data_IF_698338989623
#
_entry.id   IF_698338989623
#
_cell.length_a   1.000
_cell.length_b   1.000
_cell.length_c   1.000
_cell.angle_alpha   90.00
_cell.angle_beta   90.00
_cell.angle_gamma   90.00
#
_symmetry.space_group_name_H-M   'P 1'
#
loop_
_entity.id
_entity.type
_entity.pdbx_description
1 polymer ?
#
# COMPACT_ATOMS: atom_id res chain seq x y z
N UNK A 1 4.86 -63.05 -22.15
CA UNK A 1 5.69 -62.96 -20.66
C UNK A 1 5.91 -61.69 -20.38
N UNK A 2 5.33 -61.14 -19.79
CA UNK A 2 5.30 -59.98 -19.16
C UNK A 2 5.76 -60.00 -17.90
N UNK A 3 6.80 -59.37 -17.12
CA UNK A 3 7.40 -59.76 -15.73
C UNK A 3 6.74 -58.75 -14.73
N UNK A 4 5.96 -58.88 -13.96
CA UNK A 4 5.41 -57.92 -13.21
C UNK A 4 6.68 -56.94 -12.50
N UNK A 5 6.48 -55.83 -12.56
CA UNK A 5 7.41 -54.86 -11.63
C UNK A 5 7.20 -54.21 -10.82
N UNK A 6 6.52 -55.27 -9.87
CA UNK A 6 6.37 -54.74 -8.70
C UNK A 6 6.95 -53.85 -7.50
N UNK A 7 7.57 -52.96 -7.72
CA UNK A 7 8.46 -51.81 -6.87
C UNK A 7 7.76 -52.49 -5.12
N UNK A 8 8.50 -53.06 -4.95
CA UNK A 8 8.40 -53.45 -3.36
C UNK A 8 8.82 -52.68 -2.43
N UNK A 9 7.59 -51.35 -1.96
CA UNK A 9 7.80 -49.91 -0.94
C UNK A 9 7.95 -50.89 0.41
N UNK A 10 9.54 -51.27 0.42
CA UNK A 10 9.82 -51.99 2.26
C UNK A 10 9.18 -51.21 2.88
N UNK A 11 8.12 -51.17 3.59
CA UNK A 11 7.37 -50.28 4.44
C UNK A 11 8.31 -49.53 5.84
N UNK A 12 9.25 -51.05 6.57
CA UNK A 12 9.99 -50.87 7.21
C UNK A 12 11.07 -49.80 7.33
N UNK A 13 11.37 -49.09 5.73
CA UNK A 13 12.29 -48.05 5.55
C UNK A 13 11.81 -46.68 5.83
N UNK A 14 10.98 -46.88 5.96
CA UNK A 14 9.92 -45.51 5.58
C UNK A 14 10.11 -45.40 7.39
N UNK A 15 10.13 -45.64 8.59
CA UNK A 15 9.92 -45.81 9.66
C UNK A 15 10.60 -45.08 10.73
N UNK A 16 11.96 -44.96 9.75
CA UNK A 16 13.00 -43.78 10.61
C UNK A 16 12.81 -42.36 9.85
N UNK A 17 12.00 -42.02 8.71
CA UNK A 17 12.03 -40.96 8.06
C UNK A 17 11.48 -39.99 8.93
N UNK A 18 12.32 -39.37 9.72
CA UNK A 18 11.74 -38.03 10.52
C UNK A 18 12.19 -37.21 9.26
N UNK A 19 10.93 -36.53 8.96
CA UNK A 19 10.59 -35.15 7.72
C UNK A 19 11.52 -34.15 8.57
N UNK A 20 12.75 -33.55 7.81
CA UNK A 20 13.51 -32.54 8.29
C UNK A 20 12.66 -31.15 9.01
N UNK A 21 12.77 -30.86 10.36
CA UNK A 21 11.58 -29.71 10.77
C UNK A 21 11.34 -28.82 9.68
N UNK A 22 10.24 -28.07 9.54
CA UNK A 22 10.56 -27.19 8.42
C UNK A 22 11.31 -26.15 9.33
N UNK A 23 12.39 -26.02 8.78
CA UNK A 23 13.19 -24.63 9.26
C UNK A 23 12.50 -23.42 8.98
N UNK A 24 12.39 -22.51 9.51
CA UNK A 24 12.02 -20.97 10.29
C UNK A 24 12.44 -20.61 9.01
N UNK A 25 12.45 -20.34 7.61
CA UNK A 25 12.94 -19.61 6.96
C UNK A 25 13.39 -17.92 7.52
N UNK A 26 14.51 -18.29 7.62
CA UNK A 26 15.57 -17.20 8.54
C UNK A 26 15.13 -16.14 7.39
N UNK A 27 14.45 -15.11 7.91
CA UNK A 27 14.86 -13.63 7.58
C UNK A 27 14.01 -12.95 6.53
N UNK A 28 13.02 -12.83 6.29
CA UNK A 28 12.25 -12.01 5.77
C UNK A 28 11.93 -10.96 7.21
N UNK A 29 12.78 -10.39 7.71
CA UNK A 29 13.11 -9.98 9.23
C UNK A 29 12.01 -8.23 8.70
N UNK A 30 10.94 -8.23 9.24
CA UNK A 30 10.55 -6.82 9.20
C UNK A 30 11.17 -5.78 9.89
N UNK A 31 12.06 -5.34 8.95
CA UNK A 31 13.31 -4.27 9.86
C UNK A 31 12.25 -2.59 10.02
N UNK A 32 13.25 -2.74 11.04
CA UNK A 32 12.51 -0.80 11.28
C UNK A 32 12.99 0.25 9.90
N UNK A 33 14.15 -0.26 9.56
CA UNK A 33 14.13 0.28 7.98
C UNK A 33 13.32 0.20 6.69
N UNK A 34 12.90 -1.22 7.28
CA UNK A 34 11.80 -1.43 6.10
C UNK A 34 10.64 -0.52 6.45
N UNK A 35 9.98 -0.50 7.63
CA UNK A 35 8.52 0.06 8.22
C UNK A 35 9.03 1.88 7.90
N UNK A 36 10.45 2.28 7.80
CA UNK A 36 10.47 3.96 8.33
C UNK A 36 10.94 4.01 6.66
N UNK A 37 11.03 3.25 5.69
CA UNK A 37 10.99 3.58 3.91
C UNK A 37 9.48 3.37 3.67
N UNK A 38 8.69 2.53 3.98
CA UNK A 38 7.44 2.50 3.81
C UNK A 38 6.53 3.44 4.48
N UNK A 39 6.67 4.06 5.60
CA UNK A 39 6.23 5.12 6.64
C UNK A 39 6.84 6.49 5.74
N UNK A 40 7.82 6.78 4.78
CA UNK A 40 8.13 7.50 4.20
C UNK A 40 7.35 7.32 2.53
N UNK A 41 7.14 6.18 1.79
CA UNK A 41 6.75 6.49 0.65
C UNK A 41 4.86 6.49 1.33
N UNK A 42 4.63 6.33 1.89
CA UNK A 42 3.12 6.47 2.55
C UNK A 42 2.76 8.24 2.80
N UNK A 43 4.08 8.95 3.26
CA UNK A 43 3.82 10.04 3.55
C UNK A 43 3.71 10.99 2.31
N UNK A 44 4.64 10.45 1.42
CA UNK A 44 4.74 10.93 -0.12
C UNK A 44 3.52 10.77 -0.83
N UNK A 45 2.83 9.49 -1.05
CA UNK A 45 1.44 8.71 -1.77
C UNK A 45 0.41 10.01 -1.09
N UNK A 46 0.58 10.60 0.40
CA UNK A 46 -0.54 11.19 1.26
C UNK A 46 -0.81 12.13 0.88
N UNK A 47 0.28 13.19 0.73
CA UNK A 47 0.71 14.76 -0.20
C UNK A 47 -0.07 14.65 -1.68
N UNK A 48 0.45 13.79 -2.09
CA UNK A 48 -0.11 13.53 -3.68
C UNK A 48 -1.89 13.97 -3.65
N UNK A 49 -2.21 12.43 -2.98
CA UNK A 49 -3.46 12.49 -2.85
C UNK A 49 -4.03 13.21 -2.09
N UNK A 50 -3.88 14.50 -1.45
CA UNK A 50 -4.16 15.78 -1.06
C UNK A 50 -4.35 17.15 -2.12
N UNK A 51 -3.39 16.70 -2.95
CA UNK A 51 -3.55 17.67 -4.28
C UNK A 51 -3.99 17.53 -5.02
N UNK A 52 -4.30 16.21 -5.65
CA UNK A 52 -5.14 15.98 -6.01
C UNK A 52 -6.49 16.13 -6.21
N UNK A 53 -7.37 15.88 -4.22
CA UNK A 53 -8.35 15.89 -4.06
C UNK A 53 -8.63 17.46 -4.24
N UNK A 54 -7.92 18.86 -3.85
CA UNK A 54 -7.53 19.97 -3.98
C UNK A 54 -8.27 20.25 -5.43
N UNK A 55 -7.06 19.76 -6.40
CA UNK A 55 -7.54 20.22 -7.90
C UNK A 55 -8.72 19.47 -8.26
N UNK A 56 -9.51 18.07 -7.76
CA UNK A 56 -10.57 18.12 -7.77
C UNK A 56 -11.69 19.05 -7.71
N UNK A 57 -11.53 19.23 -6.46
CA UNK A 57 -12.26 20.37 -5.36
C UNK A 57 -12.72 21.90 -6.84
N UNK A 58 -11.32 22.01 -6.93
CA UNK A 58 -11.08 23.53 -8.02
C UNK A 58 -11.79 23.22 -9.30
N UNK A 59 -11.73 21.93 -9.54
CA UNK A 59 -12.89 21.86 -11.18
C UNK A 59 -14.45 21.43 -10.30
N UNK A 60 -14.76 21.57 -9.45
CA UNK A 60 -15.82 21.80 -9.06
C UNK A 60 -16.49 20.59 -8.46
N UNK A 61 -15.83 19.71 -8.32
CA UNK A 61 -16.10 18.03 -8.12
C UNK A 61 -16.77 18.23 -6.46
N UNK A 62 -17.95 17.69 -6.24
CA UNK A 62 -18.66 17.31 -4.77
C UNK A 62 -17.73 16.76 -3.88
N UNK A 63 -18.26 16.74 -2.60
CA UNK A 63 -17.47 16.04 -2.14
C UNK A 63 -18.00 14.74 -1.66
N UNK A 64 -19.08 14.55 -2.45
CA UNK A 64 -19.43 12.83 -2.22
C UNK A 64 -19.03 12.20 -3.94
N UNK A 65 -19.21 12.93 -4.50
CA UNK A 65 -18.21 12.03 -5.98
C UNK A 65 -16.72 11.87 -5.64
N UNK A 66 -16.28 12.54 -4.81
CA UNK A 66 -14.85 12.28 -4.45
C UNK A 66 -14.79 11.23 -3.36
N UNK A 67 -15.73 11.61 -2.52
CA UNK A 67 -15.73 10.33 -1.76
C UNK A 67 -15.90 9.02 -2.39
N UNK A 68 -16.90 8.75 -3.00
CA UNK A 68 -17.02 7.68 -4.14
C UNK A 68 -15.87 6.90 -5.05
N UNK A 69 -15.47 7.92 -5.32
CA UNK A 69 -13.77 7.81 -5.60
C UNK A 69 -12.93 7.02 -4.65
N UNK A 70 -13.12 7.71 -3.96
CA UNK A 70 -11.85 7.38 -2.67
C UNK A 70 -12.21 6.03 -1.61
N UNK A 71 -13.47 5.23 -2.22
CA UNK A 71 -14.27 4.33 -1.41
C UNK A 71 -14.61 5.04 -0.25
N UNK A 72 -15.08 6.27 0.29
CA UNK A 72 -15.33 6.92 1.60
C UNK A 72 -16.45 7.19 1.37
N UNK A 73 -17.32 7.65 2.61
CA UNK A 73 -18.18 8.91 2.41
C UNK A 73 -18.30 10.17 2.18
N UNK A 74 -18.84 10.88 1.51
CA UNK A 74 -18.36 12.27 1.20
C UNK A 74 -18.52 13.21 2.39
N UNK A 75 -18.76 12.84 3.87
CA UNK A 75 -18.64 13.79 4.92
C UNK A 75 -17.70 13.10 5.38
N UNK A 76 -16.85 11.99 5.62
CA UNK A 76 -15.61 11.48 6.20
C UNK A 76 -14.41 12.84 4.91
N UNK A 77 -14.86 12.19 3.55
CA UNK A 77 -13.88 13.08 2.39
C UNK A 77 -13.79 14.42 3.05
N UNK A 78 -14.74 14.77 3.39
CA UNK A 78 -14.78 16.78 3.82
C UNK A 78 -14.17 16.89 4.50
N UNK A 79 -14.28 15.85 6.06
CA UNK A 79 -13.64 16.12 7.02
C UNK A 79 -11.97 15.83 6.90
N UNK A 80 -11.72 15.39 6.30
CA UNK A 80 -10.15 14.46 6.18
C UNK A 80 -9.32 15.51 4.77
N UNK A 81 -10.12 16.10 3.84
CA UNK A 81 -9.33 16.85 2.96
C UNK A 81 -9.81 18.51 3.02
N UNK A 82 -10.94 18.96 3.42
CA UNK A 82 -11.37 20.35 3.52
C UNK A 82 -9.88 21.06 3.85
N UNK A 83 -9.58 20.86 4.60
CA UNK A 83 -7.92 21.97 4.55
C UNK A 83 -7.24 22.28 3.18
N UNK A 84 -7.09 22.87 2.74
CA UNK A 84 -6.00 23.60 1.60
C UNK A 84 -4.73 23.78 1.76
N UNK A 85 -3.82 23.20 1.45
CA UNK A 85 -2.39 22.52 1.63
C UNK A 85 -1.71 24.02 1.51
N UNK A 86 -0.83 23.92 2.75
CA UNK A 86 0.22 24.73 2.87
C UNK A 86 1.06 25.20 1.51
N UNK A 87 1.00 24.35 0.92
CA UNK A 87 2.43 24.57 -0.55
C UNK A 87 1.41 25.51 -1.67
N UNK A 88 -0.09 24.57 -1.59
CA UNK A 88 -0.69 25.15 -2.98
C UNK A 88 -1.05 26.83 -2.14
N UNK A 89 -1.07 27.08 -1.35
CA UNK A 89 -1.58 28.36 -0.56
C UNK A 89 -0.27 29.47 -0.81
N UNK A 90 0.95 28.94 -0.71
CA UNK A 90 2.01 29.64 -1.23
C UNK A 90 2.54 30.11 -2.29
N UNK A 91 1.86 28.67 -3.20
CA UNK A 91 2.27 29.07 -4.82
C UNK A 91 1.24 30.08 -5.28
N UNK A 92 -0.10 29.91 -5.04
CA UNK A 92 -1.24 31.26 -5.44
C UNK A 92 -0.85 32.28 -4.82
N UNK A 93 0.02 32.53 -3.58
CA UNK A 93 0.67 33.98 -3.06
C UNK A 93 1.64 34.51 -3.83
N UNK A 94 2.13 33.57 -4.50
CA UNK A 94 3.45 34.31 -5.28
C UNK A 94 2.69 34.52 -6.65
N UNK A 95 2.00 33.42 -7.30
CA UNK A 95 1.14 34.10 -8.58
C UNK A 95 1.01 35.63 -8.45
N UNK A 96 -0.31 36.11 -7.15
CA UNK A 96 -1.02 36.75 -7.13
C UNK A 96 -0.24 38.14 -6.92
N UNK A 97 1.56 38.58 -7.04
CA UNK A 97 1.99 39.45 -6.70
C UNK A 97 2.62 39.88 -8.24
N UNK A 98 2.13 41.37 -8.82
CA UNK A 98 2.30 41.83 -9.94
C UNK A 98 4.00 42.17 -9.36
N UNK A 99 4.89 42.05 -10.56
CA UNK A 99 6.34 42.82 -10.69
C UNK A 99 5.73 44.11 -10.56
N UNK A 100 6.05 44.99 -9.69
CA UNK A 100 6.13 46.35 -9.89
C UNK A 100 7.53 47.08 -10.20
#
# INVERSE_FOLDING_TARGET
MWEDGSIVWDADLMADYVPPDPQPTRGASFTASGLGRAGSLLGVAQVRLRDEVYLARCEGWSWDRIGAVLGVPGETARRRWSTTPKRLRERKGRESRPEG
#
